data_IF_492621695675
#
_entry.id   IF_492621695675
#
_cell.length_a   1.000
_cell.length_b   1.000
_cell.length_c   1.000
_cell.angle_alpha   90.00
_cell.angle_beta   90.00
_cell.angle_gamma   90.00
#
_symmetry.space_group_name_H-M   'P 1'
#
loop_
_entity.id
_entity.type
_entity.pdbx_description
1 polymer ?
#
# COMPACT_ATOMS: atom_id res chain seq x y z
N UNK A 1 28.53 -14.27 15.91
CA UNK A 1 27.28 -14.75 14.91
C UNK A 1 25.94 -15.31 15.58
N UNK A 2 25.20 -15.22 14.79
CA UNK A 2 23.83 -15.92 15.35
C UNK A 2 23.57 -17.39 15.67
N UNK A 3 23.97 -17.84 16.96
CA UNK A 3 23.97 -18.64 17.29
C UNK A 3 22.62 -20.12 16.53
N UNK A 4 21.89 -19.59 16.32
CA UNK A 4 20.05 -19.99 15.58
C UNK A 4 20.12 -19.79 14.50
N UNK A 5 20.99 -19.51 13.21
CA UNK A 5 21.26 -19.52 12.22
C UNK A 5 22.16 -20.69 11.40
N UNK A 6 21.59 -21.13 10.36
CA UNK A 6 22.28 -22.22 9.88
C UNK A 6 22.15 -21.80 8.15
N UNK A 7 22.91 -21.40 7.87
CA UNK A 7 23.22 -21.12 5.66
C UNK A 7 23.85 -22.33 5.40
N UNK A 8 22.99 -22.50 4.05
CA UNK A 8 23.44 -23.29 3.09
C UNK A 8 23.01 -22.58 1.55
N UNK A 9 24.32 -23.09 0.77
CA UNK A 9 24.51 -22.69 -0.20
C UNK A 9 23.78 -24.39 -0.94
N UNK A 10 23.03 -24.00 -2.31
CA UNK A 10 22.08 -24.80 -2.87
C UNK A 10 20.81 -24.23 -3.36
N UNK A 11 20.11 -25.06 -4.19
CA UNK A 11 18.68 -24.97 -4.52
C UNK A 11 17.86 -24.65 -3.72
N UNK A 12 17.17 -23.95 -3.54
CA UNK A 12 15.94 -23.75 -2.51
C UNK A 12 15.16 -24.63 -2.43
N UNK A 13 14.32 -25.09 -3.76
CA UNK A 13 13.33 -26.17 -3.74
C UNK A 13 13.55 -27.53 -3.68
N UNK A 14 15.13 -27.54 -4.11
CA UNK A 14 15.63 -29.23 -3.02
C UNK A 14 15.53 -29.18 -1.86
N UNK A 15 15.65 -28.10 -1.18
CA UNK A 15 15.66 -27.85 0.40
C UNK A 15 14.10 -28.07 0.69
N UNK A 16 13.12 -27.46 0.10
CA UNK A 16 11.99 -27.75 0.02
C UNK A 16 11.53 -28.69 0.38
N UNK A 17 11.65 -29.76 -1.15
CA UNK A 17 11.20 -31.11 -1.07
C UNK A 17 11.96 -32.30 -0.08
N UNK A 18 12.91 -31.71 0.83
CA UNK A 18 13.35 -32.38 1.75
C UNK A 18 12.68 -32.12 2.87
N UNK A 19 11.89 -31.30 3.00
CA UNK A 19 10.82 -31.10 4.49
C UNK A 19 9.56 -32.38 4.53
N UNK A 20 9.19 -32.95 5.17
CA UNK A 20 7.67 -33.93 5.60
C UNK A 20 6.84 -32.65 5.37
N UNK A 21 6.24 -33.02 4.37
CA UNK A 21 4.72 -32.43 4.85
C UNK A 21 3.78 -32.58 6.66
N UNK A 22 3.02 -31.88 7.05
CA UNK A 22 2.49 -31.78 8.70
C UNK A 22 1.66 -32.73 8.20
N UNK A 23 1.10 -33.28 7.29
CA UNK A 23 -0.28 -34.47 6.92
C UNK A 23 0.67 -35.43 7.39
N UNK A 24 1.51 -35.83 7.01
CA UNK A 24 2.39 -36.98 7.57
C UNK A 24 2.68 -37.28 9.30
N UNK A 25 2.72 -35.89 10.09
CA UNK A 25 3.01 -35.93 11.43
C UNK A 25 1.98 -36.08 11.85
N UNK A 26 0.90 -36.13 11.94
CA UNK A 26 -0.18 -36.30 12.50
C UNK A 26 -0.99 -38.07 12.67
N UNK A 27 0.12 -39.01 11.43
CA UNK A 27 -0.30 -39.63 11.08
C UNK A 27 0.53 -41.21 12.29
N UNK A 28 1.88 -40.40 12.54
CA UNK A 28 2.48 -41.09 13.08
C UNK A 28 2.29 -41.67 14.61
N UNK A 29 1.13 -40.84 15.18
CA UNK A 29 0.58 -41.33 16.41
C UNK A 29 -0.20 -42.37 16.79
N UNK A 30 -0.45 -43.47 15.89
CA UNK A 30 -1.01 -44.76 16.00
C UNK A 30 -0.13 -46.42 15.37
N UNK A 31 1.53 -45.69 15.73
CA UNK A 31 2.40 -46.77 15.53
C UNK A 31 2.92 -46.79 16.90
N UNK A 32 3.32 -47.72 17.81
CA UNK A 32 3.63 -48.10 19.09
C UNK A 32 4.92 -48.00 19.39
N UNK A 33 5.40 -46.90 19.28
CA UNK A 33 7.15 -46.07 19.33
C UNK A 33 7.45 -45.98 20.44
N UNK A 34 8.04 -46.31 21.15
CA UNK A 34 9.00 -45.70 22.59
C UNK A 34 8.85 -44.10 22.47
N UNK A 35 8.99 -43.99 24.04
CA UNK A 35 9.12 -42.62 24.49
C UNK A 35 10.33 -41.79 23.73
N UNK A 36 11.57 -42.51 23.78
CA UNK A 36 12.94 -42.07 23.32
C UNK A 36 12.40 -41.60 21.44
N UNK A 37 12.11 -42.66 20.66
CA UNK A 37 11.68 -42.41 19.76
C UNK A 37 10.66 -41.53 19.28
N UNK A 38 10.25 -41.17 20.26
CA UNK A 38 8.31 -40.56 20.05
C UNK A 38 9.37 -38.77 20.14
N UNK A 39 9.88 -38.70 21.28
CA UNK A 39 10.68 -37.58 20.97
C UNK A 39 12.00 -36.91 20.00
N UNK A 40 12.62 -38.22 19.64
CA UNK A 40 13.47 -38.27 18.74
C UNK A 40 12.67 -37.15 16.98
N UNK A 41 11.57 -37.91 16.72
CA UNK A 41 10.24 -38.00 16.03
C UNK A 41 9.82 -36.68 16.06
N UNK A 42 9.46 -36.18 17.26
CA UNK A 42 8.66 -35.06 17.71
C UNK A 42 9.81 -33.88 16.73
N UNK A 43 10.84 -34.09 17.09
CA UNK A 43 12.09 -33.17 17.21
C UNK A 43 12.15 -33.03 15.25
N UNK A 44 11.80 -34.11 14.64
CA UNK A 44 12.05 -34.08 13.24
C UNK A 44 10.30 -33.82 12.78
N UNK A 45 9.58 -33.82 13.35
CA UNK A 45 7.78 -34.10 12.86
C UNK A 45 7.56 -32.37 12.96
N UNK A 46 7.92 -31.28 13.69
CA UNK A 46 7.58 -30.06 13.55
C UNK A 46 7.56 -29.46 12.54
N UNK A 47 6.80 -29.32 11.83
CA UNK A 47 6.48 -28.69 10.47
C UNK A 47 6.94 -27.37 10.62
N UNK A 48 7.33 -26.68 9.41
CA UNK A 48 8.03 -25.22 9.15
C UNK A 48 6.84 -24.27 9.93
N UNK A 49 7.23 -23.45 11.20
CA UNK A 49 6.44 -22.47 11.22
C UNK A 49 6.61 -21.23 9.59
N UNK A 50 7.16 -21.26 9.35
CA UNK A 50 7.15 -19.49 8.11
C UNK A 50 8.42 -20.04 7.19
N UNK A 51 7.76 -20.25 5.73
CA UNK A 51 8.75 -20.13 4.66
C UNK A 51 8.73 -18.34 4.07
N UNK A 52 9.96 -18.10 4.12
CA UNK A 52 9.94 -16.94 3.06
C UNK A 52 10.69 -17.13 2.26
N UNK A 53 10.12 -16.32 0.47
CA UNK A 53 10.50 -16.64 -0.71
C UNK A 53 10.86 -15.51 -1.34
N UNK A 54 11.87 -15.19 -2.11
CA UNK A 54 11.52 -13.91 -2.56
C UNK A 54 11.69 -14.41 -3.90
N UNK A 55 10.97 -14.79 -5.59
CA UNK A 55 11.68 -15.09 -6.17
C UNK A 55 11.73 -14.18 -7.75
N UNK A 56 13.01 -14.67 -8.37
CA UNK A 56 13.20 -13.73 -9.16
C UNK A 56 12.62 -13.01 -10.53
N UNK A 57 12.62 -12.23 -10.80
CA UNK A 57 11.80 -11.57 -11.55
C UNK A 57 12.35 -11.67 -13.22
N UNK A 58 13.05 -12.26 -13.17
CA UNK A 58 13.94 -12.06 -14.76
C UNK A 58 13.47 -13.40 -15.38
N UNK A 59 12.87 -13.79 -16.47
CA UNK A 59 13.16 -14.64 -17.00
C UNK A 59 14.57 -15.31 -17.94
N UNK A 60 15.18 -16.42 -18.38
CA UNK A 60 16.29 -17.10 -18.56
C UNK A 60 16.82 -15.95 -19.31
N UNK A 61 16.15 -15.36 -20.09
CA UNK A 61 16.61 -14.34 -21.03
C UNK A 61 16.56 -13.04 -20.25
N UNK A 62 16.49 -12.33 -19.37
CA UNK A 62 16.57 -11.04 -18.56
C UNK A 62 15.77 -10.85 -18.62
N UNK A 63 14.26 -10.62 -19.25
CA UNK A 63 13.29 -9.75 -19.51
C UNK A 63 12.18 -9.32 -18.10
N UNK A 64 11.77 -8.09 -18.18
CA UNK A 64 11.03 -8.04 -17.12
C UNK A 64 9.85 -8.80 -16.88
N UNK A 65 9.50 -9.66 -15.66
CA UNK A 65 8.18 -10.49 -15.76
C UNK A 65 7.05 -9.36 -15.43
N UNK A 66 5.91 -10.09 -15.61
CA UNK A 66 4.82 -9.13 -15.10
C UNK A 66 3.77 -10.38 -14.64
N UNK A 67 4.38 -11.49 -14.66
CA UNK A 67 3.05 -12.52 -14.08
C UNK A 67 4.22 -13.28 -13.05
N UNK A 68 3.24 -13.81 -11.62
CA UNK A 68 4.14 -14.56 -11.30
C UNK A 68 4.78 -15.97 -11.60
N UNK A 69 3.62 -16.44 -12.73
CA UNK A 69 3.89 -18.09 -13.42
C UNK A 69 5.48 -18.06 -14.46
N UNK A 70 5.68 -16.25 -14.21
CA UNK A 70 6.99 -16.15 -14.86
C UNK A 70 8.32 -15.53 -13.92
N UNK A 71 7.87 -15.82 -12.65
CA UNK A 71 9.11 -15.74 -11.67
C UNK A 71 9.70 -17.22 -11.48
N UNK A 72 10.98 -16.90 -11.10
CA UNK A 72 12.11 -18.27 -10.83
C UNK A 72 12.16 -18.47 -9.23
N UNK A 73 11.88 -19.25 -8.37
CA UNK A 73 11.02 -20.35 -8.76
C UNK A 73 9.25 -19.84 -9.42
N UNK A 74 9.22 -20.33 -9.77
CA UNK A 74 7.72 -20.47 -10.45
C UNK A 74 6.61 -20.45 -8.69
N UNK A 75 6.05 -19.57 -8.22
CA UNK A 75 5.29 -19.75 -6.93
C UNK A 75 3.61 -20.18 -6.91
N UNK A 76 3.52 -20.10 -7.87
CA UNK A 76 1.72 -20.76 -8.45
C UNK A 76 1.74 -22.30 -8.36
N UNK A 77 3.21 -22.23 -8.36
CA UNK A 77 3.02 -24.35 -8.98
C UNK A 77 3.52 -24.52 -7.29
N UNK A 78 4.22 -24.08 -6.95
CA UNK A 78 4.98 -24.35 -5.60
C UNK A 78 4.10 -23.82 -3.85
N UNK A 79 2.84 -23.11 -4.01
CA UNK A 79 2.06 -22.94 -2.94
C UNK A 79 1.52 -23.76 -2.19
N UNK A 80 0.94 -24.92 -2.58
CA UNK A 80 0.17 -25.97 -2.16
C UNK A 80 1.27 -26.85 -1.39
N UNK A 81 2.50 -27.11 -1.96
CA UNK A 81 3.78 -27.68 -0.98
C UNK A 81 4.48 -27.20 0.50
N UNK A 82 4.68 -25.84 -0.34
CA UNK A 82 5.17 -24.65 0.77
C UNK A 82 4.32 -24.85 1.72
N UNK A 83 2.83 -24.61 1.69
CA UNK A 83 1.60 -24.84 2.52
C UNK A 83 1.24 -25.74 3.53
N UNK A 84 1.87 -26.97 2.79
CA UNK A 84 1.42 -28.51 3.31
C UNK A 84 2.89 -28.37 4.14
N UNK A 85 3.80 -27.91 4.61
CA UNK A 85 4.84 -28.22 5.23
C UNK A 85 5.03 -26.97 6.12
N UNK A 86 4.52 -25.39 5.81
CA UNK A 86 4.68 -24.52 6.55
C UNK A 86 3.42 -24.21 7.33
N UNK A 87 3.27 -23.25 8.24
CA UNK A 87 1.84 -22.50 8.71
C UNK A 87 1.71 -21.08 7.81
N UNK A 88 2.79 -20.53 7.58
CA UNK A 88 2.30 -19.17 6.63
C UNK A 88 3.58 -19.46 5.96
N UNK A 89 3.36 -19.13 4.08
CA UNK A 89 4.49 -18.54 3.71
C UNK A 89 4.53 -17.11 3.27
N UNK A 90 5.43 -16.32 3.19
CA UNK A 90 5.89 -14.77 3.06
C UNK A 90 6.12 -15.08 1.35
N UNK A 91 5.42 -14.59 0.24
CA UNK A 91 6.17 -14.18 -0.81
C UNK A 91 6.42 -13.03 -0.59
N UNK A 92 7.55 -12.92 -1.24
CA UNK A 92 8.21 -11.18 -1.37
C UNK A 92 8.05 -10.61 -3.02
N UNK A 93 7.61 -9.73 -3.49
CA UNK A 93 7.12 -9.25 -4.72
C UNK A 93 7.91 -7.87 -4.97
N UNK A 94 8.26 -7.42 -6.18
CA UNK A 94 8.26 -5.83 -6.80
C UNK A 94 7.01 -4.96 -6.57
N UNK A 95 7.39 -3.92 -5.89
CA UNK A 95 6.30 -2.95 -6.09
C UNK A 95 5.87 -2.41 -6.87
N UNK A 96 6.34 -2.97 -7.91
CA UNK A 96 5.70 -2.59 -9.24
C UNK A 96 4.58 -3.27 -10.03
N UNK A 97 4.30 -4.72 -8.91
CA UNK A 97 3.75 -5.72 -9.87
C UNK A 97 2.25 -5.02 -9.28
N UNK A 98 0.96 -5.77 -9.93
CA UNK A 98 -0.51 -5.36 -9.51
C UNK A 98 -0.53 -6.29 -8.16
N UNK A 99 -1.10 -5.93 -7.19
CA UNK A 99 -1.11 -6.68 -6.23
C UNK A 99 -2.37 -7.46 -6.43
N UNK A 100 -3.20 -6.77 -6.88
CA UNK A 100 -4.80 -7.57 -7.16
C UNK A 100 -4.69 -8.80 -7.99
N UNK A 101 -3.89 -8.39 -9.00
CA UNK A 101 -3.67 -9.48 -9.93
C UNK A 101 -3.10 -10.79 -9.13
N UNK A 102 -1.33 -10.38 -8.49
CA UNK A 102 -0.78 -11.36 -8.07
C UNK A 102 -1.85 -12.08 -6.82
N UNK A 103 -2.60 -11.43 -6.18
CA UNK A 103 -3.71 -12.15 -5.01
C UNK A 103 -4.66 -13.43 -5.96
N UNK A 104 -4.89 -12.57 -6.73
CA UNK A 104 -5.61 -13.64 -8.02
C UNK A 104 -5.05 -14.36 -8.64
N UNK A 105 -3.34 -14.69 -8.74
CA UNK A 105 -2.76 -16.18 -9.24
C UNK A 105 -2.79 -16.97 -8.73
N UNK A 106 -2.83 -16.90 -6.82
CA UNK A 106 -2.66 -17.45 -5.80
C UNK A 106 -3.98 -17.81 -5.24
N UNK A 107 -3.60 -19.07 -4.37
CA UNK A 107 -4.57 -19.36 -3.52
C UNK A 107 -4.48 -19.13 -2.07
N UNK A 108 -5.29 -19.08 -0.95
CA UNK A 108 -4.67 -19.01 0.50
C UNK A 108 -4.11 -18.07 1.24
N UNK A 109 -4.15 -16.89 0.37
CA UNK A 109 -3.92 -15.28 0.44
C UNK A 109 -4.19 -14.72 1.86
N UNK A 110 -4.07 -14.22 2.56
CA UNK A 110 -4.44 -13.46 3.47
C UNK A 110 -4.37 -12.06 3.96
N UNK A 111 -2.84 -12.00 3.58
CA UNK A 111 -2.72 -10.81 3.93
C UNK A 111 -1.60 -9.90 2.52
N UNK A 112 -1.70 -8.81 2.67
CA UNK A 112 -1.46 -8.24 1.55
C UNK A 112 -0.37 -6.86 2.54
N UNK A 113 1.12 -7.36 2.24
CA UNK A 113 1.52 -5.71 3.26
C UNK A 113 2.62 -5.04 1.70
N UNK A 114 1.93 -3.84 1.80
CA UNK A 114 2.25 -2.63 1.27
C UNK A 114 2.97 -1.75 1.64
N UNK A 115 4.71 -1.99 1.54
CA UNK A 115 5.59 -1.18 2.46
C UNK A 115 6.37 -0.50 1.71
N UNK A 116 6.50 1.29 2.15
CA UNK A 116 6.96 1.86 1.52
C UNK A 116 8.23 2.77 2.56
N UNK A 117 9.57 3.48 2.36
CA UNK A 117 10.28 3.79 2.75
C UNK A 117 10.39 5.45 2.11
N UNK A 118 10.42 6.31 3.46
CA UNK A 118 10.75 7.71 2.92
C UNK A 118 9.82 8.24 1.80
N UNK A 119 8.94 7.79 1.97
CA UNK A 119 7.37 7.85 0.83
C UNK A 119 7.54 6.99 -0.70
N UNK A 120 8.33 6.11 -0.52
CA UNK A 120 8.44 5.13 -2.00
C UNK A 120 8.23 4.00 -1.73
N UNK A 121 7.69 2.93 -2.70
CA UNK A 121 7.14 1.93 -2.20
C UNK A 121 8.34 1.47 -2.48
N UNK A 122 8.77 0.23 -1.55
CA UNK A 122 10.07 -0.97 -1.68
C UNK A 122 9.22 -2.46 -1.87
N UNK A 123 8.37 -2.90 -1.14
CA UNK A 123 8.50 -4.06 -1.21
C UNK A 123 6.70 -4.47 -0.92
N UNK A 124 6.16 -5.33 -1.91
CA UNK A 124 5.13 -6.02 -1.63
C UNK A 124 5.56 -7.35 -1.51
N UNK A 125 4.34 -7.62 0.03
CA UNK A 125 4.69 -9.25 0.94
C UNK A 125 3.11 -9.75 0.48
N UNK A 126 3.04 -11.28 0.35
CA UNK A 126 1.88 -11.62 0.32
C UNK A 126 2.24 -12.46 1.58
N UNK A 127 0.93 -12.55 2.37
CA UNK A 127 1.51 -13.70 3.59
C UNK A 127 -0.34 -14.35 3.06
N UNK A 128 0.47 -15.73 2.95
CA UNK A 128 -0.48 -16.94 2.48
C UNK A 128 -0.47 -18.27 3.86
N UNK A 129 -1.57 -18.75 4.31
CA UNK A 129 -1.79 -19.69 5.38
C UNK A 129 -3.19 -20.55 4.89
N UNK A 130 -2.76 -21.60 5.08
CA UNK A 130 -3.82 -22.84 4.57
C UNK A 130 -5.17 -22.48 5.61
N UNK A 131 -4.68 -22.33 7.24
CA UNK A 131 -5.33 -22.10 8.55
C UNK A 131 -6.24 -21.42 8.42
N UNK A 132 -7.34 -20.79 8.74
CA UNK A 132 -8.40 -20.06 9.33
C UNK A 132 -7.98 -19.13 10.47
N UNK A 133 -7.07 -17.65 9.99
CA UNK A 133 -6.46 -17.64 11.04
C UNK A 133 -7.29 -16.77 12.03
N UNK A 134 -7.72 -16.97 12.62
CA UNK A 134 -8.83 -16.60 14.51
C UNK A 134 -7.73 -16.32 15.11
N UNK A 135 -6.48 -15.82 14.57
CA UNK A 135 -4.92 -15.28 15.81
C UNK A 135 -4.43 -14.41 15.89
N UNK A 136 -5.06 -13.35 16.79
CA UNK A 136 -4.17 -11.75 16.71
C UNK A 136 -2.76 -12.18 17.07
N UNK A 137 -1.77 -12.51 15.96
CA UNK A 137 -0.56 -12.18 16.48
C UNK A 137 -0.06 -11.15 17.24
N UNK A 138 -0.74 -9.76 17.46
CA UNK A 138 -0.44 -8.70 18.24
C UNK A 138 -1.48 -8.58 19.40
N UNK A 139 -1.06 -8.56 20.80
CA UNK A 139 -2.05 -8.62 21.92
C UNK A 139 -3.33 -9.39 22.40
N UNK A 140 -2.95 -10.43 23.31
CA UNK A 140 -3.57 -11.20 24.44
C UNK A 140 -5.08 -10.93 25.03
N UNK A 141 -6.09 -10.45 24.26
CA UNK A 141 -7.06 -10.27 25.09
C UNK A 141 -8.41 -11.26 23.64
N UNK A 142 -8.86 -12.00 24.54
CA UNK A 142 -9.76 -12.99 24.05
C UNK A 142 -10.43 -12.07 23.35
N UNK A 143 -11.02 -11.91 22.20
CA UNK A 143 -12.15 -11.29 21.96
C UNK A 143 -13.48 -12.26 20.84
N UNK A 144 -13.99 -13.11 20.98
CA UNK A 144 -14.65 -14.43 20.22
C UNK A 144 -14.57 -14.34 19.01
N UNK A 145 -14.74 -15.47 18.55
CA UNK A 145 -14.57 -16.05 17.18
C UNK A 145 -15.87 -15.18 16.08
N UNK A 146 -15.29 -14.65 15.29
CA UNK A 146 -15.75 -14.51 13.99
C UNK A 146 -14.78 -14.65 12.91
N UNK A 147 -14.77 -15.84 12.34
CA UNK A 147 -14.12 -16.05 11.22
C UNK A 147 -14.33 -15.19 10.01
N UNK A 148 -12.94 -13.93 10.25
CA UNK A 148 -12.54 -13.27 9.54
C UNK A 148 -11.35 -13.74 8.57
N UNK A 149 -12.59 -13.95 7.47
CA UNK A 149 -12.08 -14.50 5.88
C UNK A 149 -11.39 -13.96 5.03
N UNK A 150 -11.81 -12.43 5.30
CA UNK A 150 -11.74 -11.37 4.22
C UNK A 150 -10.01 -11.42 4.77
N UNK A 151 -9.44 -11.30 3.04
CA UNK A 151 -7.79 -10.62 2.69
C UNK A 151 -8.10 -9.11 3.49
N UNK A 152 -6.90 -8.84 4.07
CA UNK A 152 -6.22 -8.06 4.82
C UNK A 152 -5.16 -7.08 4.01
N UNK A 153 -5.58 -5.36 3.89
CA UNK A 153 -4.73 -5.01 3.20
C UNK A 153 -3.90 -3.94 4.56
N UNK A 154 -2.43 -4.66 4.33
CA UNK A 154 -1.45 -3.29 5.24
C UNK A 154 -0.48 -2.42 4.69
N UNK A 155 -0.59 -1.35 4.77
CA UNK A 155 -0.33 -0.08 4.18
C UNK A 155 0.97 0.86 4.95
N UNK A 156 2.22 0.52 5.04
CA UNK A 156 3.03 0.99 5.77
C UNK A 156 3.57 1.78 5.27
N UNK A 157 4.02 2.82 5.70
CA UNK A 157 5.05 3.96 5.07
C UNK A 157 6.28 4.36 7.04
N UNK A 158 7.08 3.97 6.56
CA UNK A 158 8.14 4.38 7.95
C UNK A 158 7.51 3.76 8.82
N UNK A 159 7.28 4.71 10.31
CA UNK A 159 6.36 4.61 11.45
C UNK A 159 4.83 4.52 10.93
N UNK A 160 4.38 5.18 9.97
CA UNK A 160 2.52 5.11 9.93
C UNK A 160 2.39 3.83 9.32
N UNK A 161 0.67 3.31 10.04
CA UNK A 161 0.60 2.22 9.09
C UNK A 161 -0.99 2.45 9.24
N UNK A 162 -1.55 2.01 8.29
CA UNK A 162 -3.02 1.44 7.71
C UNK A 162 -3.29 0.16 7.36
N UNK A 163 -4.44 -0.21 7.82
CA UNK A 163 -5.03 -1.49 7.77
C UNK A 163 -6.66 -1.07 7.17
N UNK A 164 -6.81 -2.18 6.27
CA UNK A 164 -7.83 -1.96 5.54
C UNK A 164 -8.55 -3.46 5.61
N UNK A 165 -9.63 -3.85 5.11
CA UNK A 165 -9.94 -5.67 4.49
C UNK A 165 -10.80 -4.99 3.16
N UNK A 166 -10.68 -6.12 2.13
CA UNK A 166 -11.22 -6.04 0.96
C UNK A 166 -12.85 -6.01 1.06
N UNK A 167 -13.40 -6.17 2.24
CA UNK A 167 -14.69 -5.71 2.46
C UNK A 167 -15.21 -4.53 2.30
N UNK A 168 -14.22 -4.03 3.28
CA UNK A 168 -14.31 -2.67 3.49
C UNK A 168 -13.48 -1.49 2.23
N UNK A 169 -13.16 -2.35 1.42
CA UNK A 169 -12.53 -1.57 0.02
C UNK A 169 -13.87 -1.29 -0.71
N UNK A 170 -14.63 -2.72 -0.56
CA UNK A 170 -15.62 -2.71 -1.72
C UNK A 170 -17.15 -2.00 -1.40
N UNK A 171 -16.97 -1.57 0.17
CA UNK A 171 -17.96 -1.26 0.69
C UNK A 171 -18.11 0.45 0.91
N UNK A 172 -16.99 0.72 0.47
CA UNK A 172 -16.72 2.13 0.98
C UNK A 172 -16.43 2.87 -0.54
N UNK A 173 -17.28 4.52 -0.52
CA UNK A 173 -17.06 5.12 -1.58
C UNK A 173 -16.47 6.43 -1.62
N UNK A 174 -15.43 6.35 -2.64
CA UNK A 174 -15.06 7.75 -2.69
C UNK A 174 -15.77 9.18 -2.36
N UNK A 175 -15.89 9.72 -1.26
CA UNK A 175 -16.51 11.23 -1.31
C UNK A 175 -15.65 12.56 -2.23
N UNK A 176 -16.45 12.76 -3.57
CA UNK A 176 -15.73 13.69 -3.85
C UNK A 176 -16.22 14.80 -3.52
N UNK A 177 -15.35 15.85 -3.45
CA UNK A 177 -15.61 17.44 -3.34
C UNK A 177 -16.55 17.78 -4.45
N UNK A 178 -17.53 18.29 -4.03
CA UNK A 178 -18.50 19.06 -5.42
C UNK A 178 -17.71 20.59 -5.52
N UNK A 179 -17.40 20.80 -6.66
CA UNK A 179 -17.48 22.50 -7.22
C UNK A 179 -19.15 22.85 -7.40
N UNK A 180 -19.78 23.14 -6.51
CA UNK A 180 -21.02 23.77 -6.35
C UNK A 180 -20.45 25.49 -7.01
N UNK A 181 -20.64 25.59 -8.55
CA UNK A 181 -20.40 26.80 -9.30
C UNK A 181 -21.43 27.97 -8.43
N UNK A 182 -20.56 28.62 -7.91
CA UNK A 182 -20.75 29.72 -7.36
C UNK A 182 -20.15 30.42 -8.56
N UNK A 183 -20.77 30.63 -10.33
CA UNK A 183 -20.36 32.14 -11.15
C UNK A 183 -20.26 33.17 -10.49
N UNK A 184 -19.43 33.96 -9.70
CA UNK A 184 -19.54 35.35 -9.79
C UNK A 184 -18.01 35.70 -10.68
N UNK A 185 -18.38 36.48 -11.86
CA UNK A 185 -17.93 36.81 -12.81
C UNK A 185 -16.15 37.23 -12.64
N UNK A 186 -15.46 37.46 -11.26
CA UNK A 186 -14.16 38.21 -11.16
C UNK A 186 -13.24 37.14 -10.59
N UNK A 187 -14.03 36.35 -10.22
CA UNK A 187 -13.01 34.72 -9.33
C UNK A 187 -13.48 33.90 -9.51
N UNK A 188 -13.09 32.92 -10.23
CA UNK A 188 -12.84 31.09 -10.14
C UNK A 188 -12.53 30.82 -8.52
N UNK A 189 -13.32 31.31 -7.84
CA UNK A 189 -13.15 30.10 -6.88
C UNK A 189 -13.82 29.06 -6.96
N UNK A 190 -13.51 27.67 -6.50
CA UNK A 190 -14.27 26.76 -6.37
C UNK A 190 -14.75 26.79 -4.61
N UNK A 191 -16.24 27.39 -4.67
CA UNK A 191 -16.11 27.59 -3.12
C UNK A 191 -16.12 26.04 -2.05
N UNK A 192 -16.17 25.11 -2.76
CA UNK A 192 -15.40 23.79 -2.05
C UNK A 192 -14.49 23.91 -1.60
N UNK A 193 -13.31 24.24 -2.12
CA UNK A 193 -12.00 25.09 -1.76
C UNK A 193 -12.02 26.05 -0.86
N UNK A 194 -12.39 26.65 -0.61
CA UNK A 194 -12.81 27.95 0.39
C UNK A 194 -13.41 27.38 1.41
N UNK A 195 -13.86 26.24 1.74
CA UNK A 195 -14.79 26.02 2.98
C UNK A 195 -13.74 24.58 3.36
N UNK A 196 -12.42 24.23 2.67
CA UNK A 196 -11.87 22.99 2.85
C UNK A 196 -10.55 23.67 2.70
N UNK A 197 -10.54 24.10 3.92
CA UNK A 197 -8.73 24.99 4.60
C UNK A 197 -7.40 23.80 4.46
N UNK A 198 -7.58 22.29 4.48
CA UNK A 198 -6.79 21.36 5.01
C UNK A 198 -6.77 20.37 3.56
N UNK A 199 -5.14 20.17 3.41
CA UNK A 199 -5.56 18.99 1.98
C UNK A 199 -4.62 17.95 2.52
N UNK A 200 -4.89 16.95 2.10
CA UNK A 200 -4.17 15.45 2.04
C UNK A 200 -3.15 14.97 1.25
N UNK A 201 -2.45 14.55 1.22
CA UNK A 201 -1.99 13.63 0.48
C UNK A 201 -1.25 12.35 0.74
N UNK A 202 -2.22 11.13 0.99
CA UNK A 202 -1.75 9.57 1.19
C UNK A 202 -0.32 9.57 0.60
N UNK A 203 0.16 8.69 1.68
CA UNK A 203 1.67 7.83 1.45
C UNK A 203 1.80 6.78 0.16
N UNK A 204 2.72 6.67 -0.11
CA UNK A 204 2.60 5.64 -1.44
C UNK A 204 2.24 4.59 -0.78
N UNK A 205 2.42 3.98 0.16
CA UNK A 205 1.81 3.16 -0.03
C UNK A 205 -0.20 2.68 0.17
N UNK A 206 -0.80 3.66 0.59
CA UNK A 206 -1.78 3.91 0.05
C UNK A 206 -2.30 4.14 -1.02
N UNK A 207 -1.32 5.21 -1.72
CA UNK A 207 -1.83 4.93 -3.14
C UNK A 207 -1.40 3.98 -3.92
N UNK A 208 -0.48 2.96 -3.69
CA UNK A 208 -0.37 1.98 -4.51
C UNK A 208 -2.14 0.70 -4.26
N UNK A 209 -2.34 0.44 -2.45
CA UNK A 209 -3.18 0.04 -2.23
C UNK A 209 -4.81 -0.08 -2.86
N UNK A 210 -4.72 1.63 -3.53
CA UNK A 210 -5.88 2.10 -3.80
C UNK A 210 -7.17 2.06 -3.09
N UNK A 211 -7.46 2.20 -1.60
CA UNK A 211 -8.04 2.04 -0.58
C UNK A 211 -8.70 3.35 -0.31
N UNK A 212 -8.82 4.21 -1.39
CA UNK A 212 -9.31 5.90 -1.28
C UNK A 212 -10.79 6.03 -0.54
N UNK A 213 -12.21 4.76 -0.96
CA UNK A 213 -13.04 4.84 -0.69
C UNK A 213 -13.15 4.96 0.71
N UNK A 214 -12.07 4.01 1.48
CA UNK A 214 -11.93 3.51 3.08
C UNK A 214 -10.93 5.25 3.73
N UNK A 215 -10.20 5.61 3.13
CA UNK A 215 -9.85 6.66 3.68
C UNK A 215 -10.81 7.84 3.75
N UNK A 216 -11.88 7.83 2.24
CA UNK A 216 -12.95 9.41 2.73
C UNK A 216 -13.80 8.75 3.79
N UNK A 217 -14.41 7.66 4.09
CA UNK A 217 -14.86 7.59 4.98
C UNK A 217 -14.42 7.59 6.21
N UNK A 218 -13.48 7.03 6.82
CA UNK A 218 -12.58 7.06 7.96
C UNK A 218 -12.01 8.43 8.60
N UNK A 219 -11.33 9.17 7.99
CA UNK A 219 -11.54 10.44 8.00
C UNK A 219 -11.94 11.60 7.93
N UNK A 220 -13.35 11.43 7.34
CA UNK A 220 -14.15 12.35 6.75
C UNK A 220 -13.60 13.31 5.48
N UNK A 221 -12.64 13.10 4.96
CA UNK A 221 -11.92 13.53 3.96
C UNK A 221 -12.43 13.20 2.55
N UNK A 222 -12.97 14.28 1.24
CA UNK A 222 -13.48 14.54 0.09
C UNK A 222 -12.14 14.44 -0.82
N UNK A 223 -12.23 13.77 -1.83
CA UNK A 223 -11.15 14.06 -2.91
C UNK A 223 -11.30 14.62 -3.56
N UNK A 224 -10.30 15.45 -4.19
CA UNK A 224 -10.58 16.61 -5.07
C UNK A 224 -11.33 16.56 -6.50
N UNK A 225 -11.02 15.21 -6.90
CA UNK A 225 -11.36 14.66 -8.02
C UNK A 225 -10.85 13.24 -8.35
N UNK A 226 -12.09 12.48 -9.01
CA UNK A 226 -11.75 11.15 -9.02
C UNK A 226 -9.96 10.43 -9.19
N UNK A 227 -9.41 10.94 -10.15
CA UNK A 227 -7.92 11.19 -10.48
C UNK A 227 -6.93 11.78 -9.53
N UNK A 228 -7.21 12.55 -8.82
CA UNK A 228 -6.30 13.41 -8.42
C UNK A 228 -5.55 13.31 -6.88
N UNK A 229 -6.11 11.73 -6.25
CA UNK A 229 -5.44 11.15 -5.05
C UNK A 229 -5.35 12.23 -3.76
N UNK A 230 -5.98 13.43 -4.16
CA UNK A 230 -5.82 14.58 -2.99
C UNK A 230 -6.62 14.66 -2.47
N UNK A 231 -6.54 14.98 -0.87
CA UNK A 231 -7.89 14.59 -0.38
C UNK A 231 -7.94 15.82 0.48
N UNK A 232 -9.38 16.63 0.82
CA UNK A 232 -9.46 17.61 1.62
C UNK A 232 -10.53 17.46 2.40
N UNK A 233 -10.28 18.44 3.75
CA UNK A 233 -11.32 18.42 4.50
C UNK A 233 -11.38 19.78 5.23
N UNK A 234 -13.04 19.90 5.81
CA UNK A 234 -13.44 21.36 6.59
C UNK A 234 -12.54 21.41 7.78
N UNK A 235 -12.17 20.82 8.93
CA UNK A 235 -11.75 20.62 9.90
C UNK A 235 -10.01 19.59 9.74
N UNK A 236 -9.17 19.84 11.10
CA UNK A 236 -7.90 19.34 10.67
C UNK A 236 -8.22 17.74 11.13
N UNK A 237 -7.95 16.55 10.15
CA UNK A 237 -7.81 15.47 10.52
C UNK A 237 -6.56 14.85 11.50
N UNK A 238 -6.79 14.51 12.07
CA UNK A 238 -5.59 13.69 13.42
C UNK A 238 -4.80 12.74 12.83
N UNK A 239 -3.87 12.56 12.13
CA UNK A 239 -3.12 11.22 12.04
C UNK A 239 -3.49 10.33 10.55
N UNK A 240 -3.61 11.41 10.00
CA UNK A 240 -4.04 10.70 8.53
C UNK A 240 -2.62 10.15 8.02
N UNK A 241 -2.78 9.11 7.23
CA UNK A 241 -1.16 8.46 6.94
C UNK A 241 -0.84 8.64 5.38
N UNK A 242 0.02 10.41 5.91
CA UNK A 242 0.51 10.69 4.45
C UNK A 242 0.69 12.19 4.98
N UNK A 243 0.73 13.13 4.05
CA UNK A 243 1.29 14.48 4.02
C UNK A 243 -0.07 15.18 4.23
N UNK A 244 -0.14 16.07 5.46
CA UNK A 244 -0.78 17.15 5.68
C UNK A 244 -0.15 18.50 5.48
N UNK A 245 -1.43 19.74 4.62
CA UNK A 245 -1.04 20.67 4.09
C UNK A 245 -1.54 21.73 4.48
N UNK A 246 -1.92 23.09 5.48
CA UNK A 246 -2.73 23.92 4.90
C UNK A 246 -3.27 24.57 3.31
N UNK A 247 -4.09 24.79 2.83
CA UNK A 247 -3.90 25.60 1.56
C UNK A 247 -4.29 27.38 2.27
N UNK A 248 -3.46 27.55 1.46
CA UNK A 248 -3.28 29.12 1.53
C UNK A 248 -4.06 29.57 -0.05
N UNK A 249 -4.15 29.46 -0.56
CA UNK A 249 -4.29 30.28 -2.24
C UNK A 249 -4.81 29.19 -3.24
N UNK A 250 -5.63 29.14 -4.06
CA UNK A 250 -6.29 28.60 -5.17
C UNK A 250 -6.36 29.36 -6.21
N UNK A 251 -5.74 29.40 -7.00
CA UNK A 251 -5.37 29.59 -8.52
C UNK A 251 -5.95 28.88 -9.61
N UNK A 252 -6.56 29.64 -10.37
CA UNK A 252 -6.43 29.10 -12.04
C UNK A 252 -5.06 29.13 -12.61
N UNK A 253 -5.44 28.25 -13.92
CA UNK A 253 -3.82 28.34 -14.48
C UNK A 253 -4.10 29.56 -15.83
N UNK A 254 -4.67 30.61 -15.30
CA UNK A 254 -4.42 31.75 -15.42
C UNK A 254 -3.64 32.76 -15.38
N UNK A 255 -2.72 33.37 -16.52
CA UNK A 255 -1.29 34.51 -16.05
C UNK A 255 -1.57 35.11 -15.16
N UNK A 256 -2.68 35.93 -15.04
CA UNK A 256 -2.76 37.15 -14.22
C UNK A 256 -3.09 36.41 -13.08
N UNK A 257 -3.83 35.50 -13.13
CA UNK A 257 -4.01 35.15 -11.23
C UNK A 257 -2.76 34.56 -10.51
N UNK A 258 -2.38 33.47 -11.21
CA UNK A 258 -1.05 32.99 -11.06
C UNK A 258 -0.46 34.36 -11.02
N UNK A 259 0.08 35.16 -11.50
CA UNK A 259 1.04 36.22 -11.21
C UNK A 259 0.43 37.03 -9.70
N UNK A 260 -0.63 37.13 -9.55
CA UNK A 260 -1.24 37.62 -8.31
C UNK A 260 -1.08 36.81 -7.09
N UNK A 261 -0.93 35.26 -7.50
CA UNK A 261 -1.00 34.28 -5.98
C UNK A 261 0.31 33.99 -6.08
N UNK A 262 1.09 33.82 -7.03
CA UNK A 262 2.25 33.74 -6.72
C UNK A 262 3.34 34.60 -6.65
N UNK A 263 3.12 35.73 -6.17
CA UNK A 263 3.54 37.04 -5.94
C UNK A 263 4.44 36.41 -4.57
N UNK A 264 5.82 37.23 -4.67
CA UNK A 264 6.61 37.06 -3.53
C UNK A 264 7.23 35.35 -3.21
N UNK A 265 6.83 34.37 -4.25
CA UNK A 265 7.36 33.32 -3.92
C UNK A 265 8.21 32.83 -4.82
N UNK A 266 9.73 32.38 -4.52
CA UNK A 266 10.45 32.15 -5.89
C UNK A 266 11.23 30.57 -5.41
N UNK A 267 10.37 30.13 -4.53
CA UNK A 267 10.81 28.79 -4.38
C UNK A 267 9.96 27.66 -3.68
N UNK A 268 9.12 26.58 -4.52
CA UNK A 268 8.18 26.35 -4.14
C UNK A 268 8.02 24.20 -4.69
N UNK A 269 7.96 23.59 -3.60
CA UNK A 269 8.11 22.16 -4.13
C UNK A 269 6.47 22.06 -4.66
N UNK A 270 6.73 21.01 -5.91
CA UNK A 270 5.93 21.30 -7.08
C UNK A 270 5.23 19.42 -7.15
N UNK A 271 3.98 19.51 -7.21
CA UNK A 271 3.76 18.40 -7.02
C UNK A 271 2.70 18.58 -8.51
N UNK A 272 2.12 17.01 -9.06
CA UNK A 272 1.31 17.17 -10.28
C UNK A 272 0.77 15.99 -10.04
N UNK A 273 -1.08 16.27 -9.85
CA UNK A 273 -1.71 14.89 -9.49
C UNK A 273 -3.07 15.01 -10.64
N UNK A 274 -3.22 13.98 -11.75
CA UNK A 274 -4.04 14.20 -13.34
C UNK A 274 -3.78 15.64 -13.69
N UNK A 275 -2.51 16.08 -14.02
CA UNK A 275 -2.46 17.71 -14.33
C UNK A 275 -1.65 17.34 -16.04
N UNK A 276 -1.86 18.36 -17.03
CA UNK A 276 -1.39 18.06 -18.57
C UNK A 276 0.14 18.67 -18.18
N UNK A 277 0.66 19.00 -17.86
CA UNK A 277 2.17 19.41 -17.36
C UNK A 277 2.44 18.42 -16.65
N UNK A 278 4.03 18.01 -16.87
CA UNK A 278 5.18 17.85 -15.86
C UNK A 278 5.61 18.45 -14.42
N UNK A 279 6.64 18.22 -13.71
CA UNK A 279 6.54 19.44 -12.63
C UNK A 279 7.78 20.04 -13.45
N UNK A 280 8.69 19.42 -14.40
CA UNK A 280 9.43 20.23 -14.78
C UNK A 280 8.94 21.14 -15.56
N UNK A 281 8.00 21.26 -16.66
CA UNK A 281 7.71 22.12 -17.35
C UNK A 281 6.78 23.16 -16.70
N UNK A 282 6.00 22.78 -15.44
CA UNK A 282 5.12 23.53 -14.33
C UNK A 282 6.21 24.70 -13.88
N UNK A 283 7.41 23.91 -13.32
CA UNK A 283 8.68 24.68 -12.80
C UNK A 283 9.20 25.87 -13.45
N UNK A 284 9.59 25.64 -14.92
CA UNK A 284 10.18 26.50 -15.83
C UNK A 284 8.99 27.33 -16.27
N UNK A 285 7.76 27.33 -16.36
CA UNK A 285 5.96 28.09 -16.47
C UNK A 285 6.37 28.94 -15.39
N UNK A 286 5.97 28.62 -14.28
CA UNK A 286 5.92 29.53 -13.13
C UNK A 286 7.05 29.89 -12.87
N UNK A 287 8.10 29.77 -13.21
CA UNK A 287 9.69 30.36 -13.15
C UNK A 287 10.24 30.56 -11.54
N UNK A 288 10.10 28.84 -10.90
CA UNK A 288 9.88 28.76 -9.51
C UNK A 288 11.11 27.76 -9.36
N UNK A 289 11.87 28.27 -8.27
CA UNK A 289 13.01 27.06 -7.87
C UNK A 289 12.57 26.16 -7.43
N UNK A 290 13.27 25.15 -7.36
CA UNK A 290 12.97 23.55 -6.05
C UNK A 290 13.02 24.24 -4.38
N UNK A 291 12.24 23.51 -3.23
CA UNK A 291 12.28 23.50 -1.95
C UNK A 291 11.50 24.82 -1.88
N UNK A 292 12.03 25.19 -0.35
CA UNK A 292 11.12 26.47 -0.18
C UNK A 292 10.23 25.50 1.21
N UNK A 293 9.15 26.32 1.88
CA UNK A 293 8.33 26.19 2.69
C UNK A 293 7.17 26.06 1.82
N UNK A 294 6.39 26.54 0.67
CA UNK A 294 5.76 26.57 -0.18
C UNK A 294 5.34 25.05 -1.26
N UNK A 295 4.04 24.35 -0.74
CA UNK A 295 4.16 23.09 -1.61
C UNK A 295 2.85 23.97 -2.63
N UNK A 296 2.97 23.61 -4.25
CA UNK A 296 2.09 23.41 -5.41
C UNK A 296 1.49 22.29 -5.68
N UNK A 297 -0.06 22.36 -5.36
CA UNK A 297 -0.54 20.91 -5.93
C UNK A 297 -1.21 21.01 -7.09
N UNK A 298 -0.56 21.06 -8.89
CA UNK A 298 -1.66 21.10 -9.97
C UNK A 298 -2.24 19.79 -10.11
N UNK A 299 -3.65 20.02 -9.92
CA UNK A 299 -4.41 19.37 -10.52
C UNK A 299 -5.60 19.58 -11.51
N UNK A 300 -6.20 18.75 -11.84
CA UNK A 300 -7.81 18.86 -12.47
C UNK A 300 -8.97 18.35 -11.66
N UNK A 301 -9.64 19.29 -11.35
CA UNK A 301 -10.87 19.27 -10.75
C UNK A 301 -12.20 18.30 -11.41
N UNK A 302 -12.93 18.22 -11.01
CA UNK A 302 -14.10 17.14 -11.71
C UNK A 302 -15.00 18.42 -12.45
N UNK A 303 -14.74 19.69 -12.75
CA UNK A 303 -15.38 19.90 -13.70
C UNK A 303 -13.89 20.35 -14.95
N UNK A 304 -13.28 19.29 -14.89
CA UNK A 304 -11.94 19.72 -16.00
C UNK A 304 -11.50 21.13 -15.61
N UNK A 305 -11.23 21.58 -15.07
CA UNK A 305 -11.12 23.28 -14.81
C UNK A 305 -9.24 22.54 -14.15
N UNK A 306 -8.35 23.27 -14.94
CA UNK A 306 -6.86 23.21 -14.45
C UNK A 306 -6.27 24.21 -13.24
N UNK A 307 -6.36 23.93 -12.08
CA UNK A 307 -5.88 24.19 -10.40
C UNK A 307 -4.93 24.58 -10.26
N UNK A 308 -4.18 25.48 -9.47
CA UNK A 308 -3.00 25.37 -8.51
C UNK A 308 -3.09 25.44 -7.13
N UNK A 309 -3.31 24.50 -6.60
CA UNK A 309 -3.54 24.66 -4.85
C UNK A 309 -2.03 24.73 -4.16
N UNK A 310 -2.01 26.31 -3.35
CA UNK A 310 -0.99 26.63 -2.76
C UNK A 310 -1.20 26.34 -1.15
N UNK A 311 0.00 25.72 -0.53
CA UNK A 311 -0.18 25.27 0.21
C UNK A 311 0.89 25.84 1.05
N UNK A 312 1.04 25.40 2.49
CA UNK A 312 2.04 25.21 3.76
C UNK A 312 2.09 24.14 4.55
N UNK A 313 3.14 23.75 4.83
CA UNK A 313 2.91 22.55 5.65
C UNK A 313 2.99 22.49 7.00
N UNK A 314 2.23 21.82 7.29
CA UNK A 314 1.33 21.58 8.68
C UNK A 314 0.40 21.64 9.00
N UNK A 315 -0.43 20.96 9.90
CA UNK A 315 -1.61 21.63 10.53
C UNK A 315 -1.49 21.59 12.10
#
# INVERSE_FOLDING_TARGET
>A
GLKNVSVKNGDGIEVLHSFHSKKNAAASDSLGITEEQSQSLLKTNLGLKLIFIDPARRDDAGNKVVSLKDCTPDVTVLQEEMLSKADYVIIKLSPMLDWHRAVSELSHVREVHIVSVNNECKELLLVLSARNMGMNMVSGTDLGDKHDENLRIFCINDSQSFVCDETEMASSDVKIASPDKIVSSDRITSPALDEMPYLYEPNASLMKAGCFGVLSERYDAKMLSKNSHLFVSEDPVEAFPGRAFRIIAVSSFNKKELKRQLSGITKANIATRNFPLSVAELRKRLKLKDGGETYIFATTLSDESHVLVICERGI
#
